data_IF_271510329212
#
_entry.id   IF_271510329212
#
_cell.length_a   1.000
_cell.length_b   1.000
_cell.length_c   1.000
_cell.angle_alpha   90.00
_cell.angle_beta   90.00
_cell.angle_gamma   90.00
#
_symmetry.space_group_name_H-M   'P 1'
#
loop_
_entity.id
_entity.type
_entity.pdbx_description
1 polymer ?
#
# COMPACT_ATOMS: atom_id res chain seq x y z
N UNK A 1 -0.14 -23.89 -7.63
CA UNK A 1 0.50 -22.62 -7.22
C UNK A 1 1.72 -23.00 -7.72
N UNK A 2 1.71 -21.69 -8.48
CA UNK A 2 3.18 -21.48 -9.31
C UNK A 2 3.76 -20.27 -8.76
N UNK A 3 4.91 -20.44 -7.95
CA UNK A 3 6.16 -19.78 -7.81
C UNK A 3 6.66 -18.86 -9.11
N UNK A 4 5.99 -17.87 -9.58
CA UNK A 4 6.90 -17.52 -10.66
C UNK A 4 7.83 -15.81 -10.96
N UNK A 5 8.87 -15.71 -10.90
CA UNK A 5 9.44 -14.06 -10.95
C UNK A 5 9.27 -13.82 -12.33
N UNK A 6 8.20 -12.69 -12.11
CA UNK A 6 8.16 -12.12 -13.00
C UNK A 6 9.21 -10.63 -13.91
N UNK A 7 10.04 -11.07 -14.17
CA UNK A 7 11.05 -10.22 -14.43
C UNK A 7 10.57 -9.28 -15.76
N UNK A 8 10.20 -8.39 -15.50
CA UNK A 8 9.39 -7.55 -16.51
C UNK A 8 10.61 -5.30 -16.94
N UNK A 9 11.23 -5.76 -17.35
CA UNK A 9 12.33 -4.74 -18.07
C UNK A 9 11.53 -3.74 -18.77
N UNK A 10 11.64 -2.77 -18.77
CA UNK A 10 11.20 -1.23 -19.44
C UNK A 10 9.54 -1.60 -20.46
N UNK A 11 8.71 -0.78 -19.33
CA UNK A 11 7.21 0.03 -20.37
C UNK A 11 6.88 0.95 -19.22
N UNK A 12 6.54 1.77 -19.63
CA UNK A 12 5.40 2.57 -19.00
C UNK A 12 4.13 2.17 -18.42
N UNK A 13 4.59 0.96 -18.48
CA UNK A 13 2.99 0.03 -17.92
C UNK A 13 3.23 -0.53 -16.30
N UNK A 14 2.35 -1.59 -16.49
CA UNK A 14 1.46 -2.36 -15.05
C UNK A 14 2.86 -3.57 -15.17
N UNK A 15 3.11 -3.73 -14.20
CA UNK A 15 4.37 -4.72 -13.52
C UNK A 15 3.07 -5.99 -13.56
N UNK A 16 2.39 -5.85 -12.72
CA UNK A 16 1.10 -7.00 -12.74
C UNK A 16 -0.20 -6.55 -12.70
N UNK A 17 -1.15 -6.75 -13.51
CA UNK A 17 -2.44 -5.84 -13.94
C UNK A 17 -3.48 -7.42 -13.43
N UNK A 18 -4.13 -7.08 -12.47
CA UNK A 18 -5.44 -8.21 -11.86
C UNK A 18 -6.93 -7.48 -12.16
N UNK A 19 -7.91 -8.08 -13.15
CA UNK A 19 -8.98 -7.69 -13.16
C UNK A 19 -10.07 -8.64 -12.69
N UNK A 20 -9.75 -9.13 -11.53
CA UNK A 20 -10.61 -9.63 -10.13
C UNK A 20 -10.22 -11.26 -10.17
N UNK A 21 -10.52 -11.91 -9.44
CA UNK A 21 -10.45 -13.44 -8.78
C UNK A 21 -9.19 -13.04 -8.01
N UNK A 22 -8.95 -14.45 -6.47
CA UNK A 22 -8.02 -14.44 -5.43
C UNK A 22 -6.57 -14.08 -6.13
N UNK A 23 -5.76 -13.07 -5.91
CA UNK A 23 -4.36 -12.32 -6.19
C UNK A 23 -3.47 -12.95 -4.87
N UNK A 24 -2.50 -13.89 -5.49
CA UNK A 24 -1.38 -14.49 -4.76
C UNK A 24 -0.06 -14.32 -5.29
N UNK A 25 0.68 -13.67 -4.90
CA UNK A 25 2.32 -12.99 -5.21
C UNK A 25 3.09 -13.48 -4.31
N UNK A 26 4.48 -14.41 -4.58
CA UNK A 26 4.85 -14.70 -3.67
C UNK A 26 6.62 -14.47 -4.14
N UNK A 27 7.40 -13.78 -3.59
CA UNK A 27 9.22 -13.87 -4.05
C UNK A 27 9.02 -12.71 -5.25
N UNK A 28 8.39 -12.05 -5.58
CA UNK A 28 8.19 -11.16 -6.75
C UNK A 28 9.07 -9.99 -7.15
N UNK A 29 9.86 -10.04 -7.75
CA UNK A 29 10.50 -8.24 -8.38
C UNK A 29 10.23 -7.96 -9.22
N UNK A 30 9.75 -6.82 -9.40
CA UNK A 30 8.68 -6.02 -10.04
C UNK A 30 9.93 -4.49 -10.19
N UNK A 31 9.86 -4.12 -11.68
CA UNK A 31 10.92 -2.79 -11.59
C UNK A 31 11.24 -2.00 -12.56
N UNK A 32 10.86 -1.28 -13.33
CA UNK A 32 11.62 -0.48 -14.11
C UNK A 32 9.83 -0.03 -15.04
N UNK A 33 8.54 -0.16 -13.98
CA UNK A 33 7.21 0.48 -14.34
C UNK A 33 6.80 1.45 -13.78
N UNK A 34 5.82 1.82 -14.51
CA UNK A 34 4.83 3.36 -13.94
C UNK A 34 4.32 2.77 -12.52
N UNK A 35 3.41 1.37 -12.74
CA UNK A 35 2.64 0.76 -11.96
C UNK A 35 3.18 -0.32 -11.11
N UNK A 36 3.35 -0.66 -10.33
CA UNK A 36 4.14 -2.08 -9.83
C UNK A 36 3.36 -3.09 -10.11
N UNK A 37 1.70 -3.12 -8.99
CA UNK A 37 1.12 -4.14 -9.24
C UNK A 37 -0.25 -3.38 -9.09
N UNK A 38 -1.31 -3.57 -9.59
CA UNK A 38 -2.50 -3.25 -10.17
C UNK A 38 -3.64 -4.23 -9.62
N UNK A 39 -4.80 -4.02 -8.60
CA UNK A 39 -5.42 -4.79 -8.79
C UNK A 39 -7.22 -4.08 -9.04
N UNK A 40 -7.99 -4.30 -9.34
CA UNK A 40 -9.29 -4.20 -10.06
C UNK A 40 -10.16 -5.17 -9.91
N UNK A 41 -10.80 -5.32 -8.81
CA UNK A 41 -11.91 -6.35 -8.18
C UNK A 41 -13.66 -6.19 -8.34
N UNK A 42 -14.02 -7.44 -8.59
CA UNK A 42 -15.43 -7.20 -8.06
C UNK A 42 -15.56 -7.46 -6.43
N UNK A 43 -16.45 -7.32 -5.51
CA UNK A 43 -16.49 -7.81 -4.45
C UNK A 43 -16.04 -9.33 -3.78
N UNK A 44 -15.92 -9.41 -2.83
CA UNK A 44 -14.86 -10.44 -1.98
C UNK A 44 -13.52 -10.84 -3.12
N UNK A 45 -13.31 -10.10 -3.35
CA UNK A 45 -12.17 -10.44 -4.61
C UNK A 45 -10.87 -10.13 -3.32
N UNK A 46 -9.07 -10.36 -3.54
CA UNK A 46 -8.57 -10.13 -2.78
C UNK A 46 -6.83 -10.39 -2.95
N UNK A 47 -5.96 -9.41 -2.75
CA UNK A 47 -4.43 -9.64 -2.98
C UNK A 47 -3.93 -9.89 -2.00
N UNK A 48 -2.98 -10.78 -2.14
CA UNK A 48 -1.88 -11.11 -1.37
C UNK A 48 -0.40 -11.04 -1.91
N UNK A 49 0.38 -10.49 -1.04
CA UNK A 49 1.93 -10.61 -1.78
C UNK A 49 3.01 -10.74 -0.62
N UNK A 50 3.92 -11.59 -0.78
CA UNK A 50 4.61 -12.43 0.30
C UNK A 50 6.13 -12.46 0.04
N UNK A 51 6.90 -12.94 0.82
CA UNK A 51 8.06 -13.29 0.57
C UNK A 51 9.05 -12.57 -0.05
N UNK A 52 9.52 -11.88 0.65
CA UNK A 52 10.69 -10.71 0.36
C UNK A 52 10.51 -9.74 -1.06
N UNK A 53 9.34 -9.90 -1.38
CA UNK A 53 9.27 -9.56 -2.53
C UNK A 53 9.71 -7.74 -3.18
N UNK A 54 9.88 -7.23 -4.08
CA UNK A 54 10.39 -6.15 -4.56
C UNK A 54 9.56 -5.57 -5.40
N UNK A 55 9.36 -4.05 -5.48
CA UNK A 55 8.28 -3.39 -6.28
C UNK A 55 8.77 -2.17 -6.11
N UNK A 56 9.40 -1.27 -7.53
CA UNK A 56 10.39 -0.28 -7.87
C UNK A 56 9.53 0.29 -9.03
N UNK A 57 9.04 1.34 -8.54
CA UNK A 57 8.05 2.00 -9.63
C UNK A 57 8.53 3.59 -9.98
N UNK A 58 8.25 4.02 -10.77
CA UNK A 58 8.76 5.52 -11.78
C UNK A 58 7.52 6.04 -12.09
N UNK A 59 7.81 7.92 -11.82
CA UNK A 59 6.76 8.92 -11.80
C UNK A 59 6.36 8.69 -10.75
N UNK A 60 4.75 9.46 -10.88
CA UNK A 60 3.80 9.64 -10.03
C UNK A 60 2.81 8.82 -10.07
N UNK A 61 3.47 7.27 -10.52
CA UNK A 61 2.60 6.00 -10.12
C UNK A 61 2.36 5.53 -8.72
N UNK A 62 1.90 3.85 -8.73
CA UNK A 62 1.57 3.45 -7.57
C UNK A 62 2.53 2.46 -7.62
N UNK A 63 3.39 2.05 -6.23
CA UNK A 63 3.57 0.66 -6.14
C UNK A 63 2.83 -0.57 -6.04
N UNK A 64 1.81 -0.56 -4.90
CA UNK A 64 0.62 -1.52 -4.99
C UNK A 64 -0.92 -0.72 -4.98
N UNK A 65 -1.08 -0.84 -5.98
CA UNK A 65 -2.92 -0.15 -6.61
C UNK A 65 -3.66 -0.97 -6.58
N UNK A 66 -4.75 -1.12 -5.33
CA UNK A 66 -6.17 -1.57 -4.94
C UNK A 66 -7.41 -1.03 -5.00
N UNK A 67 -8.03 -0.92 -6.47
CA UNK A 67 -9.56 -0.44 -6.80
C UNK A 67 -10.60 -1.39 -6.94
N UNK A 68 -11.79 -1.08 -6.53
CA UNK A 68 -12.99 -1.06 -6.38
C UNK A 68 -13.51 -2.17 -5.70
N UNK A 69 -14.57 -3.46 -5.88
CA UNK A 69 -15.26 -4.27 -4.75
C UNK A 69 -14.18 -5.30 -4.26
N UNK A 70 -12.79 -5.12 -4.24
CA UNK A 70 -11.78 -5.62 -3.38
C UNK A 70 -12.05 -5.68 -1.74
N UNK A 71 -12.11 -6.91 -1.26
CA UNK A 71 -12.25 -6.69 0.27
C UNK A 71 -11.25 -6.83 0.96
N UNK A 72 -9.90 -7.57 0.67
CA UNK A 72 -8.99 -7.62 1.21
C UNK A 72 -7.52 -7.44 0.58
N UNK A 73 -6.59 -6.30 0.92
CA UNK A 73 -5.33 -6.37 0.79
C UNK A 73 -4.09 -6.71 1.53
N UNK A 74 -3.18 -7.63 1.56
CA UNK A 74 -2.57 -8.49 2.24
C UNK A 74 -0.98 -8.40 2.06
N UNK A 75 -0.43 -7.44 2.51
CA UNK A 75 1.68 -7.54 1.99
C UNK A 75 2.33 -7.61 3.20
N UNK A 76 2.89 -8.46 3.05
CA UNK A 76 4.03 -9.54 4.04
C UNK A 76 5.43 -9.28 3.55
N UNK A 77 6.68 -8.45 4.18
CA UNK A 77 7.72 -8.29 4.07
C UNK A 77 7.96 -8.07 2.49
N UNK A 78 7.25 -7.23 2.34
CA UNK A 78 7.25 -6.42 0.94
C UNK A 78 8.42 -5.32 1.18
N UNK A 79 8.82 -5.13 0.24
CA UNK A 79 9.72 -3.49 -0.22
C UNK A 79 9.14 -2.73 -1.60
N UNK A 80 9.01 -1.98 -1.40
CA UNK A 80 8.13 -0.76 -2.34
C UNK A 80 8.97 0.58 -2.65
N UNK A 81 9.75 0.83 -3.44
CA UNK A 81 10.17 1.98 -3.68
C UNK A 81 9.76 2.83 -5.33
N UNK A 82 9.72 4.18 -4.37
CA UNK A 82 9.22 5.29 -5.65
C UNK A 82 10.87 5.83 -6.08
N UNK A 83 10.34 7.11 -6.90
CA UNK A 83 11.54 7.85 -7.09
C UNK A 83 11.56 9.28 -6.66
N UNK A 84 10.80 9.79 -5.36
CA UNK A 84 10.09 10.13 -4.64
C UNK A 84 9.09 11.13 -4.85
N UNK A 85 8.48 10.45 -5.38
CA UNK A 85 6.83 10.97 -5.97
C UNK A 85 5.65 9.78 -5.93
N UNK A 86 5.14 9.69 -6.32
CA UNK A 86 4.05 8.86 -6.37
C UNK A 86 3.42 8.32 -4.99
N UNK A 87 2.80 7.32 -5.04
CA UNK A 87 2.27 6.79 -3.96
C UNK A 87 3.14 5.27 -3.42
N UNK A 88 3.21 5.06 -2.54
CA UNK A 88 3.84 3.47 -2.24
C UNK A 88 2.73 2.55 -2.28
N UNK A 89 1.40 2.55 -1.29
CA UNK A 89 0.19 1.81 -1.39
C UNK A 89 -0.86 2.75 -1.74
N UNK A 90 -1.69 2.47 -2.34
CA UNK A 90 -2.91 3.12 -2.62
C UNK A 90 -3.98 1.74 -3.06
N UNK A 91 -5.26 2.00 -1.49
CA UNK A 91 -5.74 1.12 -1.58
C UNK A 91 -7.61 2.35 -2.02
N UNK A 92 -8.06 1.67 -2.69
CA UNK A 92 -9.84 2.86 -3.08
C UNK A 92 -10.69 1.51 -3.17
N UNK A 93 -11.41 0.99 -1.76
CA UNK A 93 -12.64 0.11 -1.87
C UNK A 93 -14.30 1.05 -2.32
N UNK A 94 -14.77 0.40 -2.51
CA UNK A 94 -16.65 0.72 -2.80
C UNK A 94 -17.32 -0.09 -1.80
N UNK A 95 -16.55 -0.15 -1.12
CA UNK A 95 -17.23 -1.01 0.47
C UNK A 95 -16.23 -1.46 1.38
N UNK A 96 -16.56 -2.28 2.33
CA UNK A 96 -15.60 -2.46 3.37
C UNK A 96 -14.40 -3.42 3.05
N UNK A 97 -13.47 -2.86 3.30
CA UNK A 97 -11.69 -3.27 2.93
C UNK A 97 -10.99 -3.71 3.96
N UNK A 98 -10.50 -4.58 4.12
CA UNK A 98 -9.15 -4.67 5.22
C UNK A 98 -8.17 -4.62 4.61
N UNK A 99 -7.38 -3.69 4.67
CA UNK A 99 -6.05 -3.46 4.23
C UNK A 99 -4.97 -4.12 5.27
N UNK A 100 -3.70 -5.38 5.35
CA UNK A 100 -3.22 -5.72 6.00
C UNK A 100 -1.81 -5.35 5.47
N UNK A 101 -0.87 -4.52 6.16
CA UNK A 101 0.70 -4.43 5.97
C UNK A 101 1.79 -4.97 6.90
N UNK A 102 2.42 -5.85 6.96
CA UNK A 102 3.30 -7.22 8.12
C UNK A 102 4.89 -6.33 7.42
N UNK A 103 5.83 -6.11 8.36
CA UNK A 103 6.89 -5.78 8.14
C UNK A 103 7.28 -5.10 6.52
N UNK A 104 6.17 -4.52 5.88
CA UNK A 104 6.32 -3.47 4.92
C UNK A 104 7.29 -2.17 4.85
N UNK A 105 7.77 -2.39 4.01
CA UNK A 105 8.89 -0.90 3.62
C UNK A 105 8.67 -0.06 2.42
N UNK A 106 8.18 1.04 2.62
CA UNK A 106 8.24 2.03 1.59
C UNK A 106 9.07 2.96 1.68
N UNK A 107 9.71 3.10 0.42
CA UNK A 107 10.94 4.26 0.75
C UNK A 107 10.94 5.37 -0.72
N UNK A 108 11.50 6.50 -0.73
CA UNK A 108 11.63 7.58 -2.07
C UNK A 108 10.09 7.34 -2.81
N UNK A 109 9.15 8.00 -1.63
CA UNK A 109 7.73 8.10 -2.40
C UNK A 109 6.88 9.70 -1.41
N UNK A 110 6.05 10.70 -2.27
CA UNK A 110 5.57 11.50 -1.80
C UNK A 110 4.22 10.87 -0.74
N UNK A 111 3.50 10.03 -1.14
CA UNK A 111 3.23 9.06 -0.06
C UNK A 111 2.92 7.89 0.10
N UNK A 112 3.04 7.63 1.47
CA UNK A 112 3.31 6.08 1.46
C UNK A 112 2.48 5.29 1.58
N UNK A 113 1.38 5.44 2.46
CA UNK A 113 0.25 4.33 2.72
C UNK A 113 -0.86 5.47 2.64
N UNK A 114 -1.72 4.95 1.42
CA UNK A 114 -3.27 5.82 1.21
C UNK A 114 -4.48 5.28 1.01
N UNK A 115 -5.89 4.87 2.11
CA UNK A 115 -6.61 4.29 2.10
C UNK A 115 -8.09 5.09 1.76
N UNK A 116 -8.35 4.96 0.89
CA UNK A 116 -9.25 5.80 0.44
C UNK A 116 -10.89 5.00 0.19
N UNK A 117 -11.62 4.47 1.56
CA UNK A 117 -12.13 3.78 1.69
C UNK A 117 -12.92 3.84 3.18
N UNK A 118 -14.14 2.48 3.24
CA UNK A 118 -14.87 2.05 4.84
C UNK A 118 -13.75 0.91 5.26
N UNK A 119 -13.33 0.49 5.96
CA UNK A 119 -13.06 -0.56 6.86
C UNK A 119 -12.07 -0.58 8.02
N UNK A 120 -10.90 -1.49 7.55
CA UNK A 120 -9.97 -1.44 8.58
C UNK A 120 -8.45 -1.55 7.94
N UNK A 121 -7.59 -0.76 8.61
CA UNK A 121 -6.01 -1.04 7.88
C UNK A 121 -5.37 -1.18 9.19
N UNK A 122 -4.25 -2.26 9.11
CA UNK A 122 -3.97 -2.85 10.22
C UNK A 122 -2.18 -2.74 9.36
N UNK A 123 -1.25 -2.19 10.63
CA UNK A 123 0.22 -1.94 10.20
C UNK A 123 0.92 -2.41 11.05
N UNK A 124 1.94 -3.65 10.61
CA UNK A 124 2.48 -3.76 11.97
C UNK A 124 4.34 -3.99 11.31
N UNK A 125 5.00 -3.05 11.94
CA UNK A 125 6.44 -3.28 11.93
C UNK A 125 6.98 -2.70 10.74
N UNK A 126 8.08 -2.58 10.18
CA UNK A 126 8.16 -1.93 8.52
C UNK A 126 8.32 -0.55 8.81
N UNK A 127 8.46 0.36 7.81
CA UNK A 127 8.94 1.80 7.81
C UNK A 127 8.48 2.38 6.32
N UNK A 128 7.89 3.76 6.56
CA UNK A 128 7.51 4.34 5.97
C UNK A 128 7.69 5.94 5.80
N UNK A 129 8.94 5.70 4.52
CA UNK A 129 10.02 7.15 4.49
C UNK A 129 9.10 7.83 3.07
N UNK A 130 8.62 9.33 3.51
CA UNK A 130 7.84 9.95 2.57
C UNK A 130 8.25 11.50 2.48
N UNK A 131 7.96 12.04 1.02
CA UNK A 131 8.75 13.36 0.88
C UNK A 131 7.50 14.56 0.58
N UNK A 132 6.41 14.00 0.64
CA UNK A 132 5.00 14.76 -0.09
C UNK A 132 4.44 14.81 1.40
N UNK A 133 2.85 14.52 1.18
CA UNK A 133 1.57 15.09 1.76
C UNK A 133 1.04 13.88 2.92
N UNK A 134 2.02 12.86 3.34
CA UNK A 134 1.61 11.69 4.24
C UNK A 134 2.31 10.76 4.05
N UNK A 135 2.67 10.08 5.28
CA UNK A 135 3.19 8.76 5.49
C UNK A 135 1.95 7.80 5.43
N UNK A 136 1.18 8.13 6.41
CA UNK A 136 -0.10 7.18 6.38
C UNK A 136 -1.22 7.93 6.10
N UNK A 137 -2.25 7.74 4.84
CA UNK A 137 -3.62 8.07 5.09
C UNK A 137 -4.41 7.29 5.17
N UNK A 138 -5.46 7.50 6.13
CA UNK A 138 -6.79 6.90 6.11
C UNK A 138 -8.17 7.71 6.27
N UNK A 139 -8.69 7.43 5.13
CA UNK A 139 -10.53 8.42 5.39
C UNK A 139 -11.29 8.08 4.74
N UNK A 140 -12.35 8.54 4.60
CA UNK A 140 -13.67 8.25 4.48
C UNK A 140 -14.36 7.78 6.05
N UNK A 141 -15.78 7.22 5.66
CA UNK A 141 -16.53 6.99 6.76
C UNK A 141 -16.56 5.42 7.34
N UNK A 142 -16.37 5.64 8.68
CA UNK A 142 -15.85 4.60 9.70
C UNK A 142 -14.87 3.71 9.47
N UNK A 143 -13.77 4.08 8.85
CA UNK A 143 -12.32 3.94 8.62
C UNK A 143 -11.59 3.50 10.11
N UNK A 144 -11.23 2.38 10.94
CA UNK A 144 -10.51 2.12 11.85
C UNK A 144 -8.85 1.79 10.91
N UNK A 145 -8.06 2.63 12.22
CA UNK A 145 -6.20 2.15 11.84
C UNK A 145 -5.38 1.41 13.05
N UNK A 146 -4.56 0.88 12.73
CA UNK A 146 -4.24 0.48 14.11
C UNK A 146 -2.62 -0.32 13.26
N UNK A 147 -1.55 0.99 13.81
CA UNK A 147 -0.34 0.96 13.53
C UNK A 147 0.37 0.17 14.74
N UNK A 148 1.28 -0.35 14.51
CA UNK A 148 2.18 -1.67 15.62
C UNK A 148 3.64 -1.20 15.26
N UNK A 149 4.23 -0.64 15.92
CA UNK A 149 5.68 -1.00 16.01
C UNK A 149 6.67 -0.27 14.59
N UNK A 150 5.56 0.41 14.17
CA UNK A 150 6.04 1.18 12.80
C UNK A 150 6.78 2.47 12.38
N UNK A 151 7.87 2.63 11.77
CA UNK A 151 8.97 3.77 12.06
C UNK A 151 7.86 4.27 10.31
N UNK A 152 7.44 5.61 10.42
CA UNK A 152 7.50 6.61 9.78
C UNK A 152 8.49 7.91 10.05
N UNK A 153 9.07 8.06 8.68
CA UNK A 153 9.83 9.41 8.71
C UNK A 153 9.30 10.16 7.26
N UNK A 154 9.73 11.52 7.58
CA UNK A 154 8.79 12.70 6.84
C UNK A 154 9.89 13.52 6.27
N UNK A 155 10.59 14.14 5.28
CA UNK A 155 11.25 15.30 4.92
C UNK A 155 11.21 16.56 5.87
N UNK A 156 10.19 16.33 6.97
CA UNK A 156 10.22 18.08 7.26
C UNK A 156 8.71 18.63 6.38
N UNK A 157 7.98 17.84 6.25
CA UNK A 157 6.85 18.48 5.44
C UNK A 157 5.42 17.05 5.45
N UNK A 158 4.73 18.08 5.31
CA UNK A 158 3.32 16.71 5.35
C UNK A 158 3.19 16.47 6.79
N UNK A 159 2.10 14.95 6.93
CA UNK A 159 1.72 14.65 8.16
C UNK A 159 1.86 13.21 8.04
N UNK A 160 3.26 12.46 9.07
CA UNK A 160 2.91 11.04 9.02
C UNK A 160 2.09 10.40 9.20
N UNK A 161 0.96 10.64 10.39
CA UNK A 161 -0.45 9.72 10.28
C UNK A 161 -1.40 10.46 10.11
N UNK A 162 -2.47 10.45 8.92
CA UNK A 162 -3.34 11.44 9.14
C UNK A 162 -4.39 10.38 8.41
N UNK A 163 -5.76 11.07 9.73
CA UNK A 163 -6.66 10.30 9.32
C UNK A 163 -7.80 11.54 9.08
N UNK A 164 -8.67 11.27 8.19
CA UNK A 164 -10.07 12.14 8.10
C UNK A 164 -11.30 11.40 7.65
N UNK A 165 -12.57 11.82 7.94
CA UNK A 165 -14.09 11.09 7.68
C UNK A 165 -14.64 11.63 8.36
N UNK A 166 -16.15 11.24 7.99
CA UNK A 166 -17.09 11.60 8.72
C UNK A 166 -17.57 10.48 9.60
N UNK A 167 -18.57 10.71 10.77
CA UNK A 167 -18.64 9.92 11.39
C UNK A 167 -17.46 9.07 12.99
N UNK A 168 -17.59 8.45 13.06
CA UNK A 168 -16.52 7.75 14.40
C UNK A 168 -15.52 6.93 13.69
N UNK A 169 -14.12 7.52 14.22
CA UNK A 169 -12.64 6.95 13.41
C UNK A 169 -12.24 6.59 14.84
N UNK A 170 -11.59 5.57 14.66
CA UNK A 170 -10.12 5.33 15.74
C UNK A 170 -8.85 5.02 15.25
N UNK A 171 -7.80 5.37 15.39
CA UNK A 171 -6.70 5.60 15.24
C UNK A 171 -6.22 4.71 16.16
N UNK A 172 -5.53 3.81 16.45
CA UNK A 172 -4.45 3.06 17.32
C UNK A 172 -2.67 2.99 17.35
N UNK A 173 -2.51 4.30 17.69
CA UNK A 173 -1.22 4.05 17.58
C UNK A 173 -0.03 3.66 19.06
N UNK A 174 0.87 2.29 18.24
CA UNK A 174 1.17 1.37 19.53
C UNK A 174 2.75 1.26 18.87
N UNK A 175 3.69 1.88 20.06
CA UNK A 175 5.16 1.79 19.83
C UNK A 175 5.53 2.31 18.44
N UNK A 176 4.26 3.37 17.16
CA UNK A 176 5.13 3.77 16.38
C UNK A 176 6.17 5.12 16.57
N UNK A 177 6.77 5.05 16.05
CA UNK A 177 8.09 6.05 15.72
C UNK A 177 7.54 7.01 14.49
N UNK A 178 7.24 8.58 14.68
CA UNK A 178 7.31 9.24 13.42
C UNK A 178 8.48 10.41 13.86
N UNK A 179 9.14 10.73 12.71
CA UNK A 179 10.13 11.35 12.51
C UNK A 179 10.35 12.42 11.40
#
# INVERSE_FOLDING_TARGET
EGTGTLTMNKGSGMGVYAKGGTVSLADVRISGVEMGVMMLGKEGKSLTIRGNSTIDFKGDGVGVGVLGGVTRVSLMRTVITGEGSGTGVYAMGVGEMAVGLDNVRISNVAKGVSVEGTGRVTIRGGSVDFTGAHGVYVGKKGTSAELRGTRITGDGSGTGVYAMGVGEMTVALDNVRIS
#
